data_IF_816364243365
#
_entry.id   IF_816364243365
#
_cell.length_a   1.000
_cell.length_b   1.000
_cell.length_c   1.000
_cell.angle_alpha   90.00
_cell.angle_beta   90.00
_cell.angle_gamma   90.00
#
_symmetry.space_group_name_H-M   'P 1'
#
loop_
_entity.id
_entity.type
_entity.pdbx_description
1 polymer ?
#
# COMPACT_ATOMS: atom_id res chain seq x y z
N UNK A 1 12.97 -27.10 -1.82
CA UNK A 1 12.92 -26.31 -3.20
C UNK A 1 12.17 -24.88 -2.72
N UNK A 2 12.79 -24.32 -2.53
CA UNK A 2 12.59 -23.22 -1.55
C UNK A 2 11.59 -21.80 -2.04
N UNK A 3 9.96 -22.25 -1.89
CA UNK A 3 9.26 -20.89 -2.90
C UNK A 3 9.68 -19.78 -2.29
N UNK A 4 10.64 -18.98 -3.19
CA UNK A 4 10.75 -17.85 -2.69
C UNK A 4 9.51 -16.93 -2.48
N UNK A 5 9.35 -16.67 -1.45
CA UNK A 5 8.15 -15.74 -1.19
C UNK A 5 9.10 -14.32 -1.73
N UNK A 6 8.84 -14.33 -2.61
CA UNK A 6 8.67 -12.81 -3.38
C UNK A 6 8.27 -11.15 -2.56
N UNK A 7 9.29 -11.16 -1.32
CA UNK A 7 8.80 -10.14 -0.54
C UNK A 7 8.97 -8.82 -1.25
N UNK A 8 7.15 -8.26 -1.63
CA UNK A 8 6.78 -7.09 -2.35
C UNK A 8 6.79 -6.53 -1.44
N UNK A 9 8.43 -5.54 -1.25
CA UNK A 9 8.34 -4.31 -0.36
C UNK A 9 7.77 -2.78 -1.50
N UNK A 10 7.01 -2.99 -2.42
CA UNK A 10 6.73 -1.84 -3.04
C UNK A 10 5.71 -0.39 -2.13
N UNK A 11 4.99 -1.05 -1.28
CA UNK A 11 4.54 -0.31 -0.17
C UNK A 11 5.32 0.86 0.21
N UNK A 12 5.93 -0.13 1.23
CA UNK A 12 6.96 0.40 1.98
C UNK A 12 7.77 1.34 1.48
N UNK A 13 8.36 0.71 -0.04
CA UNK A 13 9.82 1.64 -0.15
C UNK A 13 9.39 3.04 -1.04
N UNK A 14 8.01 2.93 -1.38
CA UNK A 14 7.23 4.28 -2.05
C UNK A 14 7.06 5.05 -1.31
N UNK A 15 6.41 4.09 0.00
CA UNK A 15 5.78 5.31 1.30
C UNK A 15 7.03 5.87 2.02
N UNK A 16 8.27 5.31 2.27
CA UNK A 16 9.45 5.84 2.70
C UNK A 16 10.49 7.10 1.63
N UNK A 17 10.29 6.44 0.55
CA UNK A 17 11.18 7.74 -0.49
C UNK A 17 10.31 8.79 -0.65
N UNK A 18 9.24 8.88 -0.67
CA UNK A 18 7.90 9.72 -0.75
C UNK A 18 8.20 10.71 0.36
N UNK A 19 8.03 10.11 1.25
CA UNK A 19 8.49 10.91 2.62
C UNK A 19 9.23 11.83 2.81
N UNK A 20 10.31 11.28 2.38
CA UNK A 20 12.03 11.26 2.63
C UNK A 20 11.77 12.73 1.78
N UNK A 21 11.32 13.28 0.27
CA UNK A 21 11.05 14.28 -0.07
C UNK A 21 10.67 15.23 0.55
N UNK A 22 9.50 15.47 1.76
CA UNK A 22 9.14 16.44 2.65
C UNK A 22 9.94 16.22 4.17
N UNK A 23 10.75 15.40 4.36
CA UNK A 23 11.10 14.84 5.53
C UNK A 23 10.92 13.87 6.01
N UNK A 24 11.56 12.83 6.41
CA UNK A 24 11.79 11.28 6.90
C UNK A 24 10.83 11.22 7.85
N UNK A 25 9.98 9.88 7.44
CA UNK A 25 9.26 9.52 8.66
C UNK A 25 9.61 9.42 10.11
N UNK A 26 10.71 8.85 10.02
CA UNK A 26 11.71 8.45 11.10
C UNK A 26 12.49 9.63 12.04
N UNK A 27 12.15 10.80 11.26
CA UNK A 27 12.25 11.98 12.01
C UNK A 27 11.29 12.71 13.09
N UNK A 28 9.89 11.97 12.35
CA UNK A 28 8.76 12.41 13.84
C UNK A 28 8.57 10.60 14.19
N UNK A 29 9.26 9.93 14.49
CA UNK A 29 9.46 8.19 15.67
C UNK A 29 8.22 7.26 14.15
N UNK A 30 8.34 7.29 13.25
CA UNK A 30 7.45 6.97 12.64
C UNK A 30 8.28 5.95 11.73
N UNK A 31 8.03 4.61 11.85
CA UNK A 31 8.27 3.40 10.92
C UNK A 31 7.11 2.68 10.25
N UNK A 32 7.54 2.63 8.87
CA UNK A 32 6.75 1.70 8.12
C UNK A 32 7.30 0.18 8.48
N UNK A 33 6.29 -0.64 8.62
CA UNK A 33 6.37 -2.51 8.41
C UNK A 33 5.56 -2.86 7.25
N UNK A 34 6.20 -3.52 6.54
CA UNK A 34 5.54 -4.66 5.53
C UNK A 34 4.82 -5.89 6.58
N UNK A 35 3.33 -5.64 6.98
CA UNK A 35 3.18 -7.14 6.68
C UNK A 35 2.57 -8.69 6.17
N UNK A 36 2.88 -7.75 4.82
CA UNK A 36 2.54 -9.17 3.56
C UNK A 36 0.89 -9.79 3.43
N UNK A 37 0.25 -8.71 3.79
CA UNK A 37 -0.94 -9.01 3.54
C UNK A 37 -2.08 -8.81 4.72
N UNK A 38 -3.19 -8.66 4.14
CA UNK A 38 -4.15 -8.16 5.21
C UNK A 38 -4.61 -9.20 6.20
N UNK A 39 -4.17 -10.06 6.02
CA UNK A 39 -4.60 -11.16 7.36
C UNK A 39 -3.19 -11.22 8.49
N UNK A 40 -2.43 -10.94 7.99
CA UNK A 40 -1.02 -10.59 8.86
C UNK A 40 -1.00 -9.04 9.07
N UNK A 41 -1.92 -7.89 8.55
CA UNK A 41 -2.24 -6.77 8.82
C UNK A 41 -2.70 -6.70 10.54
N UNK A 42 -3.62 -7.19 10.32
CA UNK A 42 -4.75 -7.64 11.93
C UNK A 42 -3.68 -8.04 13.14
N UNK A 43 -2.81 -9.56 12.58
CA UNK A 43 -1.74 -9.73 13.59
C UNK A 43 -0.62 -8.70 13.77
N UNK A 44 0.00 -7.83 13.44
CA UNK A 44 0.52 -7.02 13.45
C UNK A 44 -0.08 -5.73 14.24
N UNK A 45 -1.24 -5.34 14.27
CA UNK A 45 -1.99 -4.18 14.63
C UNK A 45 -2.41 -4.86 15.76
N UNK A 46 -2.64 -6.01 16.21
CA UNK A 46 -3.17 -6.26 17.38
C UNK A 46 -1.65 -6.45 18.40
N UNK A 47 -0.84 -7.06 17.85
CA UNK A 47 0.54 -6.79 18.67
C UNK A 47 0.97 -5.36 18.84
N UNK A 48 0.94 -4.33 18.04
CA UNK A 48 1.61 -3.09 18.21
C UNK A 48 0.65 -2.56 19.37
N UNK A 49 -1.03 -2.88 19.05
CA UNK A 49 -1.70 -2.18 20.20
C UNK A 49 -1.49 -2.75 21.89
N UNK A 50 -1.69 -4.28 21.98
CA UNK A 50 -1.10 -4.57 23.11
C UNK A 50 0.37 -4.47 24.12
N UNK A 51 1.31 -3.71 22.78
CA UNK A 51 2.39 -2.85 23.16
C UNK A 51 2.20 -1.64 23.61
N UNK A 52 0.96 -1.47 23.38
CA UNK A 52 1.05 0.37 23.57
C UNK A 52 1.08 1.00 22.37
N UNK A 53 1.40 0.85 21.50
CA UNK A 53 2.25 1.04 19.89
C UNK A 53 1.06 1.65 19.09
N UNK A 54 0.70 3.10 18.81
CA UNK A 54 0.09 3.50 17.89
C UNK A 54 0.42 3.52 16.76
N UNK A 55 -0.39 2.50 15.73
CA UNK A 55 -0.26 2.33 14.63
C UNK A 55 -0.81 2.73 13.25
N UNK A 56 -0.80 3.24 12.24
CA UNK A 56 -1.70 3.21 10.89
C UNK A 56 -1.61 2.08 9.91
N UNK A 57 -2.67 1.60 9.43
CA UNK A 57 -2.82 0.31 8.50
C UNK A 57 -3.13 0.81 7.07
N UNK A 58 -2.15 0.57 6.73
CA UNK A 58 -2.81 1.09 4.83
C UNK A 58 -2.79 -0.19 4.57
N UNK A 59 -3.76 -0.74 3.22
CA UNK A 59 -4.08 -1.92 2.29
C UNK A 59 -4.17 -1.16 0.86
N UNK A 60 -4.00 -1.82 0.04
CA UNK A 60 -4.74 -2.20 -1.01
C UNK A 60 -6.42 -2.68 -1.12
N UNK A 61 -7.46 -2.13 -1.67
CA UNK A 61 -8.78 -2.94 -1.88
C UNK A 61 -8.78 -3.80 -2.89
N UNK A 62 -7.88 -4.06 -3.45
CA UNK A 62 -7.85 -5.18 -4.75
C UNK A 62 -9.21 -4.81 -5.63
N UNK A 63 -9.61 -4.30 -5.55
CA UNK A 63 -11.33 -3.99 -6.15
C UNK A 63 -10.95 -4.61 -7.83
N UNK A 64 -9.82 -4.52 -8.42
CA UNK A 64 -9.65 -4.80 -9.55
C UNK A 64 -8.58 -6.12 -9.92
N UNK A 65 -8.19 -6.26 -8.45
CA UNK A 65 -7.12 -7.74 -8.72
C UNK A 65 -7.51 -8.78 -9.80
N UNK A 66 -8.99 -9.43 -9.03
CA UNK A 66 -9.50 -10.40 -10.24
C UNK A 66 -9.58 -10.21 -11.61
N UNK A 67 -9.94 -9.56 -12.04
CA UNK A 67 -10.23 -8.71 -13.62
C UNK A 67 -9.01 -8.86 -14.12
N UNK A 68 -7.48 -8.20 -13.60
CA UNK A 68 -6.11 -8.59 -13.98
C UNK A 68 -5.58 -9.88 -14.10
N UNK A 69 -5.99 -10.75 -13.32
CA UNK A 69 -5.53 -12.23 -12.97
C UNK A 69 -6.20 -13.57 -13.73
N UNK A 70 -7.36 -13.37 -14.08
CA UNK A 70 -8.45 -14.47 -14.57
C UNK A 70 -9.10 -14.01 -15.88
N UNK A 71 -9.18 -14.59 -16.56
CA UNK A 71 -10.77 -14.46 -17.75
C UNK A 71 -11.47 -15.41 -17.39
N UNK A 72 -11.71 -16.11 -17.00
CA UNK A 72 -12.87 -17.05 -16.57
C UNK A 72 -13.95 -15.92 -15.58
N UNK A 73 -15.00 -16.18 -16.16
CA UNK A 73 -16.13 -15.50 -15.09
C UNK A 73 -16.20 -15.77 -13.41
N UNK A 74 -15.84 -17.53 -13.15
CA UNK A 74 -16.21 -18.04 -12.43
C UNK A 74 -14.86 -17.88 -11.49
N UNK A 75 -13.83 -18.09 -11.81
CA UNK A 75 -12.57 -17.46 -11.07
C UNK A 75 -12.67 -16.55 -11.00
N UNK A 76 -13.09 -15.20 -11.85
CA UNK A 76 -12.89 -13.50 -11.19
C UNK A 76 -14.08 -13.86 -9.94
N UNK A 77 -15.18 -14.13 -10.23
CA UNK A 77 -16.45 -13.96 -9.17
C UNK A 77 -15.77 -14.23 -7.68
N UNK A 78 -14.99 -15.56 -7.75
CA UNK A 78 -14.37 -16.07 -6.44
C UNK A 78 -13.21 -15.08 -6.20
N UNK A 79 -12.72 -15.01 -6.84
CA UNK A 79 -11.73 -14.11 -6.69
C UNK A 79 -11.85 -12.42 -5.69
N UNK A 80 -12.33 -12.38 -6.24
CA UNK A 80 -13.31 -11.23 -6.18
C UNK A 80 -14.21 -10.84 -4.15
N UNK A 81 -14.71 -12.52 -4.48
CA UNK A 81 -15.53 -12.84 -3.26
C UNK A 81 -14.90 -12.44 -2.19
N UNK A 82 -13.37 -13.79 -2.14
CA UNK A 82 -12.20 -13.13 -1.29
C UNK A 82 -11.44 -11.99 -1.18
N UNK A 83 -11.18 -10.90 -1.93
CA UNK A 83 -10.88 -9.75 -1.84
C UNK A 83 -12.20 -8.68 -1.00
N UNK A 84 -12.96 -8.95 -0.93
CA UNK A 84 -14.47 -8.88 -0.28
C UNK A 84 -14.39 -9.44 1.11
N UNK A 85 -14.22 -10.21 1.36
CA UNK A 85 -14.02 -10.87 2.59
C UNK A 85 -12.81 -10.42 3.38
N UNK A 86 -11.84 -10.24 3.18
CA UNK A 86 -10.27 -10.08 3.32
C UNK A 86 -10.50 -8.21 3.86
N UNK A 87 -11.42 -7.55 3.00
CA UNK A 87 -11.67 -6.10 3.36
C UNK A 87 -12.43 -5.82 4.20
N UNK A 88 -13.41 -6.32 4.53
CA UNK A 88 -14.48 -6.50 5.31
C UNK A 88 -13.92 -7.12 6.99
N UNK A 89 -12.88 -8.11 6.81
CA UNK A 89 -12.63 -8.31 7.78
C UNK A 89 -11.48 -7.34 8.70
N UNK A 90 -10.70 -6.74 7.70
CA UNK A 90 -9.76 -5.80 8.50
C UNK A 90 -10.61 -4.55 8.72
N UNK A 91 -11.26 -4.13 8.29
CA UNK A 91 -12.68 -2.83 8.53
C UNK A 91 -12.68 -3.05 9.69
N UNK A 92 -13.76 -4.39 10.20
CA UNK A 92 -14.35 -4.51 11.47
C UNK A 92 -13.11 -4.87 12.42
N UNK A 93 -12.34 -5.22 12.21
CA UNK A 93 -10.74 -5.48 13.29
C UNK A 93 -10.22 -4.06 13.54
N UNK A 94 -10.48 -3.16 12.82
CA UNK A 94 -10.33 -1.66 13.30
C UNK A 94 -11.39 -0.55 13.98
N UNK A 95 -12.35 -1.59 13.80
CA UNK A 95 -13.58 -0.84 14.37
C UNK A 95 -14.34 0.34 13.48
N UNK A 96 -14.19 -0.05 12.21
CA UNK A 96 -14.85 0.90 11.38
C UNK A 96 -16.40 0.61 11.57
N UNK A 97 -17.15 1.93 11.86
CA UNK A 97 -18.61 1.79 11.97
C UNK A 97 -19.45 1.71 10.66
N UNK A 98 -19.19 1.82 9.78
CA UNK A 98 -19.61 1.57 8.13
C UNK A 98 -18.71 0.84 7.41
N UNK A 99 -18.55 -0.40 7.10
CA UNK A 99 -18.05 -1.33 6.61
C UNK A 99 -18.67 -1.28 5.20
N UNK A 100 -17.61 -1.12 4.41
CA UNK A 100 -18.09 -1.24 2.77
C UNK A 100 -16.84 -2.30 2.47
N UNK A 101 -17.33 -2.96 1.05
CA UNK A 101 -16.87 -3.95 0.14
C UNK A 101 -15.75 -3.84 -0.15
N UNK A 102 -14.84 -2.91 -0.68
CA UNK A 102 -13.71 -2.08 -1.42
C UNK A 102 -14.10 -0.49 -0.73
N UNK A 103 -13.58 -0.10 0.38
CA UNK A 103 -13.18 1.00 1.07
C UNK A 103 -11.95 1.88 -0.28
N UNK A 104 -12.17 2.90 0.33
CA UNK A 104 -10.97 4.09 -0.31
C UNK A 104 -11.01 5.25 0.24
N UNK A 105 -9.99 5.76 0.93
CA UNK A 105 -9.22 6.54 1.43
C UNK A 105 -9.06 6.34 2.84
N UNK A 106 -9.40 7.17 3.63
CA UNK A 106 -9.78 7.02 5.25
C UNK A 106 -10.52 6.33 5.86
N UNK A 107 -11.09 5.10 6.34
CA UNK A 107 -12.13 4.09 6.65
C UNK A 107 -12.24 4.42 8.25
N UNK A 108 -10.80 4.90 9.26
CA UNK A 108 -11.22 5.27 10.35
C UNK A 108 -9.54 5.83 10.64
N UNK A 109 -8.97 6.78 12.22
CA UNK A 109 -7.94 6.91 12.48
C UNK A 109 -6.97 6.19 12.24
N UNK A 110 -6.82 5.12 12.24
CA UNK A 110 -5.75 4.05 12.41
C UNK A 110 -5.83 3.18 10.90
N UNK A 111 -6.47 3.13 9.75
CA UNK A 111 -7.46 2.82 8.21
C UNK A 111 -7.35 3.64 7.85
N UNK A 112 -6.38 2.89 6.33
CA UNK A 112 -6.39 3.71 5.07
C UNK A 112 -6.54 2.49 4.18
N UNK A 113 -7.29 2.84 3.27
CA UNK A 113 -7.48 1.85 2.04
C UNK A 113 -7.21 2.56 0.37
N UNK A 114 -6.18 1.88 -0.10
CA UNK A 114 -6.06 2.55 -1.34
C UNK A 114 -6.98 1.80 -2.48
N UNK A 115 -7.20 3.00 -3.84
CA UNK A 115 -7.99 2.40 -4.62
C UNK A 115 -7.32 1.41 -5.41
N UNK A 116 -7.81 0.09 -6.03
CA UNK A 116 -7.07 -1.11 -6.38
C UNK A 116 -5.80 -1.66 -5.80
N UNK A 117 -4.98 -0.82 -5.96
CA UNK A 117 -3.01 -1.02 -5.07
C UNK A 117 -2.52 -0.12 -5.53
N UNK A 118 -1.29 -0.10 -5.26
CA UNK A 118 -0.47 1.01 -5.29
C UNK A 118 -0.50 1.20 -6.73
N UNK A 119 0.05 0.63 -7.45
CA UNK A 119 0.13 0.74 -8.84
C UNK A 119 -0.71 1.68 -9.53
N UNK A 120 -1.90 1.44 -9.62
CA UNK A 120 -3.54 2.45 -9.60
C UNK A 120 -3.17 3.51 -9.10
N UNK A 121 -2.85 3.69 -7.74
CA UNK A 121 -2.82 4.82 -7.38
C UNK A 121 -2.00 6.25 -7.65
N UNK A 122 -0.51 5.58 -7.94
CA UNK A 122 0.76 6.08 -8.71
C UNK A 122 0.25 6.29 -10.07
N UNK A 123 0.09 6.04 -10.92
CA UNK A 123 -0.46 5.60 -12.21
C UNK A 123 -1.56 6.94 -12.43
N UNK A 124 -2.47 6.56 -11.79
CA UNK A 124 -4.08 7.58 -11.67
C UNK A 124 -3.47 9.50 -11.60
N UNK A 125 -2.45 8.93 -10.72
CA UNK A 125 -2.81 10.89 -10.16
C UNK A 125 -1.24 10.90 -9.94
N UNK A 126 0.05 10.00 -10.25
CA UNK A 126 1.23 10.67 -10.85
C UNK A 126 1.77 10.37 -12.26
N UNK A 127 1.51 11.70 -13.07
CA UNK A 127 1.82 11.61 -14.56
C UNK A 127 2.80 11.12 -15.08
N UNK A 128 4.00 11.27 -14.55
CA UNK A 128 5.10 11.40 -14.81
C UNK A 128 5.75 9.56 -14.38
N UNK A 129 4.88 9.40 -13.60
CA UNK A 129 5.40 7.89 -12.77
C UNK A 129 5.57 6.71 -13.91
N UNK A 130 5.25 6.47 -14.74
CA UNK A 130 4.91 5.10 -15.81
C UNK A 130 6.37 5.33 -16.63
N UNK A 131 6.41 6.92 -17.49
CA UNK A 131 7.07 7.41 -17.91
C UNK A 131 9.12 7.25 -17.48
N UNK A 132 8.89 7.37 -15.90
CA UNK A 132 9.97 6.89 -15.04
C UNK A 132 10.30 6.07 -14.74
N UNK A 133 9.36 4.93 -14.46
CA UNK A 133 9.68 3.85 -13.97
C UNK A 133 10.36 2.92 -15.33
N UNK A 134 9.88 3.02 -16.39
CA UNK A 134 10.25 2.79 -17.91
C UNK A 134 12.14 2.98 -17.81
N UNK A 135 12.19 4.58 -17.83
CA UNK A 135 13.64 4.49 -17.76
C UNK A 135 14.32 3.95 -16.69
N UNK A 136 14.10 3.77 -15.82
CA UNK A 136 14.66 3.04 -14.65
C UNK A 136 14.93 1.73 -14.80
N UNK A 137 14.07 1.31 -15.62
CA UNK A 137 13.42 -0.02 -15.67
C UNK A 137 15.46 -0.68 -16.98
N UNK A 138 14.72 0.14 -17.72
CA UNK A 138 16.17 0.07 -18.64
C UNK A 138 17.39 0.54 -18.06
N UNK A 139 17.58 1.36 -17.50
CA UNK A 139 18.72 1.52 -16.49
C UNK A 139 19.13 0.61 -15.61
N UNK A 140 18.27 -0.32 -15.71
CA UNK A 140 18.78 -1.55 -14.40
C UNK A 140 19.24 -2.52 -15.24
N UNK A 141 18.90 -2.59 -16.47
CA UNK A 141 18.85 -3.95 -17.21
C UNK A 141 17.41 -5.32 -16.60
N UNK A 142 16.55 -4.63 -16.53
CA UNK A 142 15.90 -5.40 -15.63
C UNK A 142 14.48 -5.60 -15.92
N UNK A 143 14.51 -6.95 -16.66
CA UNK A 143 13.12 -7.54 -17.25
C UNK A 143 11.81 -8.00 -15.82
N UNK A 144 12.61 -7.58 -14.72
CA UNK A 144 11.33 -7.75 -13.97
C UNK A 144 11.36 -6.50 -13.18
N UNK A 145 9.80 -6.49 -13.68
CA UNK A 145 8.88 -4.87 -13.20
C UNK A 145 8.65 -5.13 -11.64
N UNK A 146 8.90 -6.15 -10.38
CA UNK A 146 8.42 -6.28 -9.60
C UNK A 146 9.52 -6.56 -8.43
N UNK A 147 10.28 -5.40 -8.50
CA UNK A 147 11.93 -5.30 -7.53
C UNK A 147 11.65 -3.86 -6.35
N UNK A 148 11.49 -4.09 -5.61
CA UNK A 148 11.86 -2.69 -4.48
C UNK A 148 12.84 -2.09 -4.78
N UNK A 149 13.85 -1.88 -5.55
CA UNK A 149 14.75 -1.17 -6.33
C UNK A 149 14.72 -0.52 -7.21
N UNK A 150 13.32 -0.53 -8.26
CA UNK A 150 12.58 0.05 -9.41
C UNK A 150 11.87 0.56 -8.80
N UNK A 151 10.54 0.62 -7.69
CA UNK A 151 10.00 1.48 -6.80
C UNK A 151 10.73 2.76 -6.28
N UNK A 152 11.26 2.20 -5.64
CA UNK A 152 12.47 3.20 -5.13
C UNK A 152 13.08 4.60 -5.80
N UNK A 153 13.67 4.00 -6.75
CA UNK A 153 14.45 4.35 -7.54
C UNK A 153 13.37 5.53 -8.39
N UNK A 154 12.16 4.71 -8.98
CA UNK A 154 10.91 5.41 -9.56
C UNK A 154 10.30 6.24 -8.93
N UNK A 155 10.31 6.26 -7.32
CA UNK A 155 9.29 7.11 -6.39
C UNK A 155 10.31 8.13 -6.02
N UNK A 156 11.94 7.99 -5.99
CA UNK A 156 12.75 9.25 -5.93
C UNK A 156 13.14 10.06 -6.86
N UNK A 157 13.16 9.37 -8.43
CA UNK A 157 13.21 10.29 -9.52
C UNK A 157 12.15 11.31 -10.07
N UNK A 158 10.94 10.21 -9.79
CA UNK A 158 9.71 10.72 -10.40
C UNK A 158 9.53 12.42 -9.86
N UNK A 159 9.14 13.07 -11.06
CA UNK A 159 8.56 14.58 -10.99
C UNK A 159 7.47 14.45 -10.57
N UNK A 160 6.77 16.01 -10.53
CA UNK A 160 5.59 16.24 -10.53
C UNK A 160 5.56 16.28 -8.91
N UNK A 161 3.31 16.59 -9.08
CA UNK A 161 3.08 16.59 -7.65
C UNK A 161 2.74 15.07 -7.32
N UNK A 162 3.50 14.31 -6.12
CA UNK A 162 3.01 12.97 -5.25
C UNK A 162 1.92 13.14 -5.74
N UNK A 163 0.96 11.99 -5.62
CA UNK A 163 -0.15 11.28 -5.41
C UNK A 163 -1.42 11.46 -4.42
N UNK A 164 -1.93 12.45 -4.32
CA UNK A 164 -2.82 12.84 -3.28
C UNK A 164 -3.44 11.40 -2.14
N UNK A 165 -3.55 10.49 -2.71
CA UNK A 165 -3.55 9.16 -1.64
C UNK A 165 -1.92 9.02 -0.76
N UNK A 166 -1.09 8.91 -1.18
CA UNK A 166 0.37 8.93 -0.67
C UNK A 166 0.52 9.95 0.35
N UNK A 167 0.02 11.41 0.06
CA UNK A 167 0.22 12.29 1.04
C UNK A 167 -0.57 12.44 2.08
N UNK A 168 -2.13 11.95 2.15
CA UNK A 168 -2.79 11.33 3.14
C UNK A 168 -2.43 10.33 4.21
N UNK A 169 -1.48 9.56 3.72
CA UNK A 169 -0.88 8.32 4.15
C UNK A 169 0.35 9.26 4.92
N UNK A 170 0.57 10.02 4.45
CA UNK A 170 2.19 10.66 5.44
C UNK A 170 1.30 11.52 6.29
N UNK A 171 0.30 12.54 6.19
CA UNK A 171 -0.06 13.36 6.88
C UNK A 171 -0.78 12.39 8.15
N UNK A 172 -1.29 11.38 7.93
CA UNK A 172 -2.09 10.71 9.10
C UNK A 172 -1.16 10.36 9.92
N UNK A 173 0.36 8.92 9.29
CA UNK A 173 1.46 8.96 10.02
C UNK A 173 2.15 9.59 10.73
N UNK A 174 2.43 10.71 10.30
CA UNK A 174 2.42 12.08 10.91
C UNK A 174 1.94 12.44 12.30
N UNK A 175 0.55 12.22 12.26
CA UNK A 175 -0.32 12.61 13.47
C UNK A 175 0.00 11.74 14.33
N UNK A 176 0.30 10.45 14.42
CA UNK A 176 0.18 9.77 15.35
C UNK A 176 1.36 9.52 16.36
N UNK A 177 2.16 10.39 16.23
CA UNK A 177 2.80 11.51 17.25
C UNK A 177 2.75 12.53 17.72
N UNK A 178 1.45 12.58 17.43
CA UNK A 178 1.35 14.04 17.90
C UNK A 178 -0.02 13.96 19.00
N UNK A 179 -0.34 12.73 19.67
CA UNK A 179 -1.20 12.22 20.61
C UNK A 179 -0.56 12.32 21.83
#
# INVERSE_FOLDING_TARGET
MLDRRRVRHADKVVIEEVASRKGALERFGVTVVNASGKANLIVAQAILHQLGITSLTVFDNDSGNAGRKWTDPDEIARARAGDRAANVVLQEHHGVPTVVPFPVGKCSPTLVAWDDNLEHVVNSSWAAWERTMETVRDELDSKKTKRPALYRLTARRCEGLISPALEEVLTLARALTSL
#
